data_IF_448115794878
#
_entry.id   IF_448115794878
#
_cell.length_a   1.000
_cell.length_b   1.000
_cell.length_c   1.000
_cell.angle_alpha   90.00
_cell.angle_beta   90.00
_cell.angle_gamma   90.00
#
_symmetry.space_group_name_H-M   'P 1'
#
loop_
_entity.id
_entity.type
_entity.pdbx_description
1 polymer ?
#
# COMPACT_ATOMS: atom_id res chain seq x y z
N UNK A 1 -5.36 -27.87 68.87
CA UNK A 1 -5.75 -26.28 68.35
C UNK A 1 -5.22 -26.48 66.28
N UNK A 2 -6.57 -25.97 65.86
CA UNK A 2 -6.10 -26.24 64.38
C UNK A 2 -6.09 -24.48 64.03
N UNK A 3 -5.25 -24.27 63.73
CA UNK A 3 -4.54 -22.32 62.88
C UNK A 3 -4.55 -22.68 61.58
N UNK A 4 -4.85 -22.00 60.78
CA UNK A 4 -4.48 -21.45 59.49
C UNK A 4 -3.96 -22.47 58.41
N UNK A 5 -5.16 -23.04 57.76
CA UNK A 5 -5.36 -22.04 56.42
C UNK A 5 -4.15 -21.86 55.42
N UNK A 6 -4.91 -22.91 54.40
CA UNK A 6 -4.50 -22.58 53.10
C UNK A 6 -4.53 -20.88 52.86
N UNK A 7 -3.17 -20.92 51.86
CA UNK A 7 -3.15 -19.66 50.53
C UNK A 7 -1.91 -18.87 50.61
N UNK A 8 -0.89 -18.92 50.26
CA UNK A 8 -0.60 -18.48 49.48
C UNK A 8 -0.82 -18.18 47.50
N UNK A 9 -2.10 -18.12 46.97
CA UNK A 9 -2.67 -17.38 45.74
C UNK A 9 -2.82 -15.87 45.90
N UNK A 10 -2.52 -14.63 46.36
CA UNK A 10 -3.26 -13.39 46.76
C UNK A 10 -2.24 -12.62 46.62
N UNK A 11 -1.09 -12.90 45.65
CA UNK A 11 -0.19 -11.86 44.90
C UNK A 11 -0.03 -11.62 43.55
N UNK A 12 -0.68 -12.01 42.73
CA UNK A 12 -1.15 -11.38 41.05
C UNK A 12 -2.30 -10.32 41.47
N UNK A 13 -2.88 -9.46 41.71
CA UNK A 13 -3.09 -8.52 41.64
C UNK A 13 -2.81 -7.07 41.90
N UNK A 14 -1.97 -6.92 40.87
CA UNK A 14 -1.24 -5.38 40.52
C UNK A 14 -1.66 -5.48 39.43
N UNK A 15 -2.49 -4.35 39.27
CA UNK A 15 -3.25 -3.50 38.35
C UNK A 15 -2.39 -2.86 36.56
N UNK A 16 -3.79 -3.91 36.41
CA UNK A 16 -4.18 -3.11 34.73
C UNK A 16 -5.28 -2.08 34.75
N UNK A 17 -4.78 -0.70 35.76
CA UNK A 17 -5.56 0.13 35.31
C UNK A 17 -5.50 0.64 33.95
N UNK A 18 -6.08 0.62 33.05
CA UNK A 18 -5.77 0.95 31.71
C UNK A 18 -7.10 2.40 31.92
N UNK A 19 -6.66 3.34 32.40
CA UNK A 19 -7.47 4.60 32.55
C UNK A 19 -7.19 5.55 30.80
N UNK A 20 -7.97 4.70 30.06
CA UNK A 20 -8.33 5.32 29.31
C UNK A 20 -9.04 7.17 29.30
N UNK A 21 -7.47 7.83 29.01
CA UNK A 21 -8.12 9.03 29.79
C UNK A 21 -7.76 9.67 28.18
N UNK A 22 -9.41 9.86 27.75
CA UNK A 22 -9.97 10.58 26.55
C UNK A 22 -8.99 12.18 26.90
N UNK A 23 -8.15 12.34 26.82
CA UNK A 23 -7.21 13.54 26.60
C UNK A 23 -7.59 13.97 25.20
N UNK A 24 -7.78 15.35 24.84
CA UNK A 24 -7.88 16.26 23.47
C UNK A 24 -6.64 15.60 22.74
N UNK A 25 -6.28 14.55 21.89
CA UNK A 25 -5.50 13.85 21.01
C UNK A 25 -5.20 14.85 20.23
N UNK A 26 -4.38 15.51 19.78
CA UNK A 26 -3.64 16.00 18.73
C UNK A 26 -3.74 15.55 17.91
N UNK A 27 -4.51 15.40 16.98
CA UNK A 27 -5.13 14.26 15.50
C UNK A 27 -3.90 14.62 14.57
N UNK A 28 -3.02 14.28 14.52
CA UNK A 28 -1.37 14.18 13.70
C UNK A 28 -2.20 14.33 12.23
N UNK A 29 -2.00 15.06 11.29
CA UNK A 29 -2.43 14.86 10.44
C UNK A 29 -2.24 13.83 9.34
N UNK A 30 -3.00 13.08 8.27
CA UNK A 30 -2.86 12.29 7.48
C UNK A 30 -1.44 12.65 6.44
N UNK A 31 -1.01 12.13 6.15
CA UNK A 31 0.56 12.20 5.43
C UNK A 31 0.02 12.48 3.35
N UNK A 32 0.18 13.54 3.30
CA UNK A 32 0.07 13.66 1.86
C UNK A 32 0.70 12.75 0.53
N UNK A 33 0.33 11.85 0.32
CA UNK A 33 0.83 10.94 -0.27
C UNK A 33 2.04 11.25 -1.86
N UNK A 34 1.31 12.08 -2.58
CA UNK A 34 2.45 12.85 -3.59
C UNK A 34 3.89 13.61 -2.46
N UNK A 35 3.75 14.29 -1.36
CA UNK A 35 4.84 14.43 -0.61
C UNK A 35 5.71 13.33 -0.24
N UNK A 36 4.76 12.20 0.00
CA UNK A 36 5.27 11.09 0.85
C UNK A 36 5.90 9.84 -0.40
N UNK A 37 6.36 10.23 -1.75
CA UNK A 37 6.86 9.53 -2.73
C UNK A 37 8.07 9.33 -2.08
N UNK A 38 9.19 10.00 -1.71
CA UNK A 38 10.52 9.45 -1.64
C UNK A 38 10.42 8.46 -0.33
N UNK A 39 9.87 8.92 0.44
CA UNK A 39 9.39 7.75 2.10
C UNK A 39 8.72 6.02 1.29
N UNK A 40 7.56 6.52 0.19
CA UNK A 40 7.25 5.38 -0.34
C UNK A 40 8.29 4.48 -1.00
N UNK A 41 9.11 5.03 -1.71
CA UNK A 41 10.32 4.49 -2.66
C UNK A 41 11.10 3.66 -1.76
N UNK A 42 11.72 4.68 -0.40
CA UNK A 42 12.47 3.81 0.79
C UNK A 42 11.84 2.83 1.61
N UNK A 43 10.53 2.56 1.78
CA UNK A 43 9.72 1.56 2.00
C UNK A 43 9.84 0.14 1.31
N UNK A 44 9.70 0.55 -0.43
CA UNK A 44 9.63 -0.46 -1.51
C UNK A 44 10.96 -1.13 -1.62
N UNK A 45 12.15 -0.31 -1.22
CA UNK A 45 13.31 -0.29 -1.26
C UNK A 45 13.75 -1.70 -0.21
N UNK A 46 13.41 -1.35 1.29
CA UNK A 46 13.13 -1.95 2.59
C UNK A 46 12.79 -3.69 2.28
N UNK A 47 11.92 -3.18 1.51
CA UNK A 47 10.81 -4.61 1.38
C UNK A 47 11.27 -5.18 -0.09
N UNK A 48 12.41 -4.86 -1.04
CA UNK A 48 12.30 -5.56 -1.88
C UNK A 48 11.60 -5.49 -3.11
N UNK A 49 10.59 -4.66 -2.75
CA UNK A 49 9.51 -4.54 -4.10
C UNK A 49 9.52 -3.78 -5.48
N UNK A 50 9.61 -4.25 -6.55
CA UNK A 50 10.26 -3.49 -7.43
C UNK A 50 8.98 -3.02 -8.56
N UNK A 51 9.39 -1.91 -9.43
CA UNK A 51 8.23 -1.09 -9.95
C UNK A 51 7.86 -2.00 -10.95
N UNK A 52 6.64 -1.64 -11.66
CA UNK A 52 5.48 -0.87 -10.73
C UNK A 52 4.93 -0.74 -9.55
N UNK A 53 5.02 0.25 -9.27
CA UNK A 53 4.48 0.71 -7.48
C UNK A 53 3.48 0.98 -7.43
N UNK A 54 2.37 0.88 -7.13
CA UNK A 54 1.19 1.17 -6.72
C UNK A 54 0.66 1.22 -5.09
N UNK A 55 0.19 2.43 -4.84
CA UNK A 55 -0.48 2.72 -3.36
C UNK A 55 -1.86 3.18 -2.96
N UNK A 56 -2.63 2.88 -2.16
CA UNK A 56 -3.73 2.58 -1.41
C UNK A 56 -4.07 4.10 -0.28
N UNK A 57 -4.84 4.53 0.16
CA UNK A 57 -4.74 5.20 1.36
C UNK A 57 -4.54 7.25 0.93
N UNK A 58 -3.98 7.91 2.06
CA UNK A 58 -3.66 7.51 3.26
C UNK A 58 -4.57 7.25 4.31
N UNK A 59 -5.26 6.04 4.85
CA UNK A 59 -6.15 5.31 5.93
C UNK A 59 -5.22 6.17 7.29
N UNK A 60 -6.58 6.07 8.16
CA UNK A 60 -5.88 5.81 9.90
C UNK A 60 -5.44 4.49 10.08
N UNK A 61 -4.32 4.29 10.77
CA UNK A 61 -4.33 2.92 11.40
C UNK A 61 -5.00 2.36 12.57
N UNK A 62 -5.04 1.14 13.30
CA UNK A 62 -5.46 1.02 13.95
C UNK A 62 -4.91 1.18 15.14
N UNK A 63 -5.27 2.12 16.72
CA UNK A 63 -4.82 2.19 17.54
C UNK A 63 -3.18 1.43 18.23
N UNK A 64 -3.13 0.48 18.12
CA UNK A 64 -2.36 -0.89 18.24
C UNK A 64 -1.08 -0.50 16.79
N UNK A 65 -1.15 0.37 16.35
CA UNK A 65 0.08 0.52 15.66
C UNK A 65 1.31 1.54 15.45
N UNK A 66 1.99 0.97 15.16
CA UNK A 66 3.52 2.43 15.40
C UNK A 66 3.19 3.72 15.28
N UNK A 67 2.16 4.01 14.53
CA UNK A 67 1.70 5.40 13.67
C UNK A 67 0.72 5.44 13.23
N UNK A 68 -0.29 6.63 14.02
CA UNK A 68 -1.60 6.95 13.46
C UNK A 68 -2.17 6.55 12.06
N UNK A 69 -1.35 6.69 11.06
CA UNK A 69 -1.69 7.15 9.31
C UNK A 69 -0.78 6.13 9.07
N UNK A 70 -1.71 5.00 8.18
CA UNK A 70 -0.38 4.40 6.71
C UNK A 70 -0.84 4.64 5.62
N UNK A 71 -0.22 4.33 4.73
CA UNK A 71 -0.10 4.32 3.25
C UNK A 71 -0.17 2.74 2.76
N UNK A 72 -1.05 1.83 1.93
CA UNK A 72 -0.40 0.90 1.50
C UNK A 72 0.56 0.76 0.31
N UNK A 73 1.26 0.09 0.23
CA UNK A 73 2.14 -0.45 -0.92
C UNK A 73 2.06 -1.84 -1.35
N UNK A 74 2.30 -1.43 -2.61
CA UNK A 74 2.33 -2.83 -3.27
C UNK A 74 3.20 -3.14 -4.88
N UNK A 75 4.03 -3.70 -5.00
CA UNK A 75 4.28 -3.88 -6.43
C UNK A 75 3.55 -4.77 -7.57
N UNK A 76 3.29 -4.31 -8.67
CA UNK A 76 2.14 -4.97 -9.76
C UNK A 76 3.40 -5.22 -10.40
N UNK A 77 4.43 -5.70 -10.20
CA UNK A 77 5.42 -6.64 -10.88
C UNK A 77 5.53 -8.12 -11.63
N UNK A 78 5.32 -8.80 -12.13
CA UNK A 78 5.43 -10.25 -11.97
C UNK A 78 6.51 -10.98 -11.02
N UNK A 79 7.57 -10.10 -10.87
CA UNK A 79 8.77 -10.77 -9.89
C UNK A 79 7.92 -10.70 -8.63
N UNK A 80 6.81 -9.93 -8.61
CA UNK A 80 6.56 -9.58 -6.91
C UNK A 80 4.91 -10.38 -6.82
N UNK A 81 4.94 -10.99 -7.88
CA UNK A 81 3.59 -11.79 -7.93
C UNK A 81 3.15 -13.02 -6.43
N UNK A 82 1.88 -12.53 -5.99
CA UNK A 82 1.51 -12.97 -4.92
C UNK A 82 2.13 -12.56 -3.63
N UNK A 83 3.03 -11.62 -3.10
CA UNK A 83 3.42 -10.46 -2.71
C UNK A 83 2.45 -10.17 -1.79
N UNK A 84 1.64 -9.76 -0.49
CA UNK A 84 0.43 -9.36 -0.03
C UNK A 84 1.19 -7.68 -0.11
N UNK A 85 0.02 -6.58 -0.35
CA UNK A 85 0.60 -5.42 0.33
C UNK A 85 1.00 -5.16 1.66
N UNK A 86 1.76 -3.84 1.50
CA UNK A 86 2.54 -3.61 2.75
C UNK A 86 2.30 -2.26 3.23
N UNK A 87 1.93 -2.17 4.47
CA UNK A 87 1.59 -0.95 5.30
C UNK A 87 2.54 -0.14 5.72
N UNK A 88 2.60 1.26 5.44
CA UNK A 88 3.89 2.30 5.41
C UNK A 88 3.24 3.13 6.59
N UNK A 89 3.91 3.12 7.48
CA UNK A 89 3.56 3.78 8.80
C UNK A 89 4.04 5.17 8.94
N UNK A 90 3.11 6.28 8.99
CA UNK A 90 3.48 7.64 9.57
C UNK A 90 3.34 7.85 10.72
N UNK A 91 3.57 9.10 11.30
CA UNK A 91 3.70 9.62 12.42
C UNK A 91 3.78 11.35 12.26
N UNK A 92 3.09 12.24 12.44
CA UNK A 92 3.53 13.66 12.21
C UNK A 92 3.55 13.93 10.69
N UNK A 93 3.17 13.27 9.55
CA UNK A 93 3.65 12.99 7.94
C UNK A 93 4.88 12.57 7.57
N UNK A 94 6.15 12.13 8.91
CA UNK A 94 7.23 11.30 8.15
C UNK A 94 7.10 9.80 8.43
N UNK A 95 7.57 9.32 7.56
CA UNK A 95 7.89 7.71 7.26
C UNK A 95 8.27 6.91 8.85
N UNK A 96 7.67 6.24 9.39
CA UNK A 96 8.07 5.53 10.87
C UNK A 96 8.58 4.04 10.35
N UNK A 97 7.58 3.21 9.82
CA UNK A 97 8.25 1.69 9.24
C UNK A 97 7.17 1.05 8.65
N UNK A 98 7.47 0.18 7.99
CA UNK A 98 7.06 -0.38 6.74
C UNK A 98 7.02 -2.32 7.39
N UNK A 99 5.58 -2.85 7.21
CA UNK A 99 5.85 -4.58 7.14
C UNK A 99 4.51 -4.80 6.16
N UNK A 100 5.09 -6.12 5.75
CA UNK A 100 3.68 -6.91 5.34
C UNK A 100 2.09 -6.89 6.28
N UNK A 101 1.42 -6.35 5.27
CA UNK A 101 0.10 -5.76 5.51
C UNK A 101 -0.58 -6.68 6.40
N UNK A 102 -1.27 -6.65 7.42
CA UNK A 102 -2.16 -7.53 8.39
C UNK A 102 -3.58 -7.13 8.06
N UNK A 103 -4.56 -7.94 8.50
CA UNK A 103 -6.15 -7.78 8.36
C UNK A 103 -6.81 -6.61 8.76
N UNK A 104 -6.14 -6.05 9.88
CA UNK A 104 -6.34 -4.76 10.36
C UNK A 104 -6.04 -3.91 10.15
N UNK A 105 -4.95 -3.77 8.91
CA UNK A 105 -4.18 -2.34 7.94
C UNK A 105 -5.58 -2.16 7.05
N UNK A 106 -6.24 -3.01 6.98
CA UNK A 106 -7.35 -2.99 5.42
C UNK A 106 -6.89 -2.72 4.25
N UNK A 107 -5.88 -3.14 3.81
CA UNK A 107 -4.97 -2.70 2.60
C UNK A 107 -5.47 -3.35 1.75
N UNK A 108 -5.60 -4.65 1.75
CA UNK A 108 -6.61 -5.71 0.78
C UNK A 108 -8.17 -5.02 0.01
N UNK A 109 -8.81 -4.33 1.07
CA UNK A 109 -10.19 -3.88 0.51
C UNK A 109 -9.66 -2.54 -0.02
N UNK A 110 -8.45 -1.32 -0.14
CA UNK A 110 -8.40 -0.33 -0.57
C UNK A 110 -8.38 -0.30 -2.09
N UNK A 111 -8.42 0.76 -3.12
CA UNK A 111 -8.47 1.12 -4.65
C UNK A 111 -6.88 1.32 -4.63
N UNK A 112 -6.06 0.78 -5.16
CA UNK A 112 -4.94 0.99 -5.89
C UNK A 112 -4.70 1.70 -6.78
N UNK A 113 -3.48 2.82 -7.15
CA UNK A 113 -3.19 3.73 -7.65
C UNK A 113 -2.19 3.84 -8.00
N UNK A 114 -1.38 3.63 -9.56
CA UNK A 114 0.06 3.94 -9.52
C UNK A 114 0.49 5.37 -9.09
N UNK A 115 1.99 5.10 -8.54
CA UNK A 115 2.65 6.60 -7.85
C UNK A 115 3.88 6.42 -9.37
N UNK A 116 3.76 7.53 -9.97
CA UNK A 116 4.50 8.25 -11.08
C UNK A 116 5.85 8.07 -10.34
N UNK A 117 6.63 6.86 -9.45
CA UNK A 117 8.32 7.24 -9.65
C UNK A 117 8.46 7.25 -10.52
N UNK A 118 9.37 8.31 -10.86
CA UNK A 118 10.49 8.98 -12.45
C UNK A 118 11.05 7.43 -12.79
N UNK A 119 10.25 6.51 -13.87
CA UNK A 119 10.91 6.17 -14.64
C UNK A 119 10.07 7.23 -16.33
N UNK A 120 11.38 8.01 -17.13
CA UNK A 120 10.75 8.82 -17.30
C UNK A 120 9.71 8.17 -18.42
N UNK A 121 8.60 9.00 -18.77
CA UNK A 121 7.46 8.76 -19.16
C UNK A 121 8.14 8.44 -21.26
N UNK A 122 8.35 7.24 -21.67
CA UNK A 122 8.88 7.09 -22.63
C UNK A 122 8.87 5.55 -23.02
N UNK A 123 8.33 5.35 -23.79
CA UNK A 123 7.86 3.67 -24.24
C UNK A 123 6.75 2.89 -23.51
N UNK A 124 5.73 3.09 -23.10
CA UNK A 124 4.82 2.22 -22.92
C UNK A 124 3.39 2.96 -23.58
N UNK A 125 2.82 3.91 -23.84
CA UNK A 125 1.94 4.87 -24.31
C UNK A 125 1.80 5.49 -25.12
N UNK A 126 2.16 4.90 -26.79
CA UNK A 126 2.26 5.25 -27.93
C UNK A 126 2.35 4.61 -28.67
N UNK A 127 1.83 3.04 -28.69
CA UNK A 127 1.46 2.27 -29.61
C UNK A 127 -0.25 1.99 -29.58
N UNK A 128 -0.74 2.93 -30.51
CA UNK A 128 -2.17 3.12 -30.92
C UNK A 128 -2.16 1.60 -31.74
N UNK A 129 -2.98 0.85 -32.11
CA UNK A 129 -3.14 -0.38 -32.58
C UNK A 129 -3.31 0.66 -34.22
N UNK A 130 -2.43 -0.23 -34.94
CA UNK A 130 -2.01 0.37 -36.63
C UNK A 130 -3.61 0.42 -37.32
N UNK A 131 -4.06 1.08 -37.75
CA UNK A 131 -4.92 1.31 -38.54
C UNK A 131 -5.23 0.49 -40.01
N UNK A 132 -6.65 -0.26 -39.90
CA UNK A 132 -6.64 -1.13 -40.65
C UNK A 132 -5.70 -0.75 -42.10
N UNK A 133 -5.60 -1.38 -43.24
CA UNK A 133 -5.04 -1.39 -44.56
C UNK A 133 -6.23 -0.44 -45.29
N UNK A 134 -6.35 0.46 -46.11
CA UNK A 134 -7.75 0.95 -47.00
C UNK A 134 -7.78 0.02 -48.08
N UNK A 135 -8.69 -0.20 -48.60
CA UNK A 135 -9.46 -1.36 -49.06
C UNK A 135 -8.73 -1.65 -50.49
N UNK A 136 -7.67 -2.27 -51.04
CA UNK A 136 -6.80 -2.15 -52.76
C UNK A 136 -8.09 -2.15 -53.65
N UNK A 137 -8.16 -1.53 -54.40
CA UNK A 137 -8.93 -0.64 -55.57
C UNK A 137 -8.31 -2.18 -56.95
N UNK A 138 -8.95 -3.10 -56.54
CA UNK A 138 -9.11 -4.09 -58.03
C UNK A 138 -8.69 -3.21 -58.67
N UNK A 139 -7.66 -3.29 -59.83
CA UNK A 139 -7.99 -2.91 -61.33
C UNK A 139 -8.11 -3.95 -61.99
N UNK A 140 -9.37 -3.84 -62.26
CA UNK A 140 -9.82 -4.67 -63.74
C UNK A 140 -8.89 -4.32 -64.74
N UNK A 141 -8.03 -5.33 -65.41
CA UNK A 141 -7.49 -5.58 -66.32
C UNK A 141 -8.74 -6.13 -67.34
N UNK A 142 -8.54 -5.28 -68.41
CA UNK A 142 -9.69 -5.19 -69.44
C UNK A 142 -8.94 -6.52 -70.22
N UNK A 143 -8.69 -7.24 -70.46
CA UNK A 143 -8.34 -8.16 -71.15
C UNK A 143 -8.88 -8.29 -72.87
N UNK A 144 -8.75 -6.71 -73.57
CA UNK A 144 -8.72 -7.23 -75.17
C UNK A 144 -7.56 -8.04 -75.83
N UNK A 145 -8.23 -9.00 -76.06
CA UNK A 145 -7.77 -10.00 -76.97
C UNK A 145 -8.92 -9.80 -78.57
N UNK A 146 -7.67 -9.90 -79.53
CA UNK A 146 -8.20 -10.04 -80.66
C UNK A 146 -9.16 -9.49 -81.62
#
# INVERSE_FOLDING_TARGET
MQFLKALPCLILTACSSFADADLPQKEDPAPVTASSVPDLRKAAEQENLVPPLEVAGPIAANPIEPGPWLICLRSRSPTNAGRPAYAVFFTDGKFNSVRAAAVIDNCESQVFSPIELDIPKSAAASASPPSPPPPSKKRHHDRGDS
#
